data_IF_552266742306
#
_entry.id   IF_552266742306
#
_cell.length_a   1.000
_cell.length_b   1.000
_cell.length_c   1.000
_cell.angle_alpha   90.00
_cell.angle_beta   90.00
_cell.angle_gamma   90.00
#
_symmetry.space_group_name_H-M   'P 1'
#
loop_
_entity.id
_entity.type
_entity.pdbx_description
1 polymer ?
#
# COMPACT_ATOMS: atom_id res chain seq x y z
N UNK A 1 -19.78 -18.07 -7.37
CA UNK A 1 -18.80 -18.30 -8.56
C UNK A 1 -19.24 -16.88 -9.69
N UNK A 2 -20.26 -16.14 -9.79
CA UNK A 2 -20.71 -15.00 -10.78
C UNK A 2 -19.70 -14.02 -10.14
N UNK A 3 -20.11 -13.63 -8.77
CA UNK A 3 -18.91 -12.48 -8.17
C UNK A 3 -17.61 -13.22 -8.18
N UNK A 4 -17.14 -14.36 -7.81
CA UNK A 4 -15.54 -14.46 -8.02
C UNK A 4 -14.95 -14.10 -9.53
N UNK A 5 -15.63 -14.66 -10.47
CA UNK A 5 -15.27 -14.02 -11.89
C UNK A 5 -15.13 -12.71 -12.28
N UNK A 6 -15.64 -12.06 -11.80
CA UNK A 6 -16.16 -10.32 -11.70
C UNK A 6 -15.37 -10.03 -10.90
N UNK A 7 -14.50 -10.37 -9.54
CA UNK A 7 -13.76 -9.68 -9.26
C UNK A 7 -12.64 -9.89 -9.52
N UNK A 8 -12.14 -11.20 -10.11
CA UNK A 8 -10.52 -11.66 -10.76
C UNK A 8 -11.24 -10.85 -12.21
N UNK A 9 -12.10 -10.59 -12.73
CA UNK A 9 -12.15 -10.20 -14.49
C UNK A 9 -11.53 -8.84 -14.01
N UNK A 10 -12.00 -8.39 -13.08
CA UNK A 10 -12.29 -6.94 -12.36
C UNK A 10 -10.46 -6.09 -12.45
N UNK A 11 -10.05 -7.29 -11.79
CA UNK A 11 -8.42 -7.26 -11.14
C UNK A 11 -7.65 -6.88 -12.72
N UNK A 12 -7.80 -7.66 -13.28
CA UNK A 12 -7.45 -7.87 -14.91
C UNK A 12 -7.89 -6.54 -15.62
N UNK A 13 -8.67 -6.07 -15.83
CA UNK A 13 -9.12 -4.96 -16.31
C UNK A 13 -8.85 -3.69 -15.55
N UNK A 14 -8.55 -3.85 -14.14
CA UNK A 14 -8.48 -2.47 -13.74
C UNK A 14 -6.62 -2.55 -13.26
N UNK A 15 -5.85 -3.86 -13.98
CA UNK A 15 -4.50 -3.76 -14.25
C UNK A 15 -4.23 -2.83 -15.85
N UNK A 16 -4.98 -3.54 -16.77
CA UNK A 16 -4.89 -2.89 -18.13
C UNK A 16 -5.59 -1.32 -17.66
N UNK A 17 -6.58 -1.11 -17.30
CA UNK A 17 -7.08 0.54 -17.30
C UNK A 17 -5.64 1.23 -16.78
N UNK A 18 -4.56 0.85 -16.26
CA UNK A 18 -3.59 1.33 -15.43
C UNK A 18 -2.71 1.74 -16.63
N UNK A 19 -2.27 0.85 -17.35
CA UNK A 19 -1.91 1.38 -18.47
C UNK A 19 -0.26 0.80 -18.24
N UNK A 20 0.22 0.82 -17.19
CA UNK A 20 1.62 1.03 -16.79
C UNK A 20 1.99 -0.35 -16.61
N UNK A 21 3.11 -1.22 -17.54
CA UNK A 21 3.66 -2.41 -17.78
C UNK A 21 2.06 -3.58 -17.90
N UNK A 22 1.13 -3.46 -18.03
CA UNK A 22 -0.26 -4.13 -17.60
C UNK A 22 0.08 -5.80 -17.90
N UNK A 23 0.56 -6.72 -19.23
CA UNK A 23 0.95 -7.22 -18.89
C UNK A 23 1.70 -8.54 -18.43
N UNK A 24 3.07 -7.62 -17.25
CA UNK A 24 3.96 -8.02 -16.61
C UNK A 24 3.24 -8.02 -15.27
N UNK A 25 2.65 -6.85 -14.83
CA UNK A 25 1.95 -6.43 -13.74
C UNK A 25 0.82 -8.00 -13.70
N UNK A 26 -0.40 -8.08 -14.54
CA UNK A 26 -1.09 -9.12 -14.35
C UNK A 26 -0.68 -10.82 -14.53
N UNK A 27 0.96 -10.64 -14.90
CA UNK A 27 1.38 -12.19 -14.73
C UNK A 27 1.95 -12.20 -13.62
N UNK A 28 2.53 -11.23 -12.74
CA UNK A 28 3.48 -11.27 -11.67
C UNK A 28 2.16 -10.93 -10.88
N UNK A 29 1.36 -10.85 -10.10
CA UNK A 29 0.04 -10.98 -9.19
C UNK A 29 -0.77 -11.94 -9.70
N UNK A 30 -0.65 -13.11 -11.22
CA UNK A 30 -1.41 -14.34 -11.23
C UNK A 30 -1.18 -15.31 -10.86
N UNK A 31 0.45 -15.15 -10.79
CA UNK A 31 1.16 -16.17 -10.47
C UNK A 31 1.46 -16.04 -8.88
N UNK A 32 1.59 -14.75 -8.41
CA UNK A 32 1.31 -14.83 -6.67
C UNK A 32 0.02 -15.59 -6.03
N UNK A 33 -0.72 -15.09 -6.23
CA UNK A 33 -2.67 -15.46 -6.26
C UNK A 33 -2.29 -16.98 -5.94
N UNK A 34 -1.98 -17.59 -7.13
CA UNK A 34 -2.27 -19.11 -7.31
C UNK A 34 -3.58 -19.16 -7.46
N UNK A 35 -4.14 -20.52 -6.98
CA UNK A 35 -5.42 -20.81 -7.36
C UNK A 35 -6.43 -19.97 -6.31
N UNK A 36 -6.22 -19.24 -5.23
CA UNK A 36 -6.72 -18.20 -4.52
C UNK A 36 -7.84 -17.57 -5.30
N UNK A 37 -9.25 -17.50 -4.61
CA UNK A 37 -10.22 -16.10 -4.81
C UNK A 37 -9.56 -14.95 -4.53
N UNK A 38 -9.54 -13.88 -5.18
CA UNK A 38 -9.37 -12.33 -5.01
C UNK A 38 -11.12 -11.91 -4.49
N UNK A 39 -11.03 -11.61 -3.49
CA UNK A 39 -11.92 -11.18 -2.59
C UNK A 39 -12.31 -9.47 -2.63
N UNK A 40 -11.12 -8.62 -2.46
CA UNK A 40 -10.79 -7.17 -2.86
C UNK A 40 -9.54 -6.88 -3.46
N UNK A 41 -9.74 -5.61 -4.29
CA UNK A 41 -8.24 -5.35 -4.83
C UNK A 41 -7.99 -3.41 -4.93
N UNK A 42 -6.99 -3.28 -4.93
CA UNK A 42 -6.52 -1.72 -5.54
C UNK A 42 -5.53 -1.96 -6.51
N UNK A 43 -5.72 -1.39 -7.49
CA UNK A 43 -4.17 -0.71 -8.29
C UNK A 43 -4.18 0.54 -8.75
N UNK A 44 -3.09 0.90 -8.18
CA UNK A 44 -2.94 2.47 -7.65
C UNK A 44 -1.55 2.42 -8.50
N UNK A 45 -1.43 3.78 -9.79
CA UNK A 45 -0.65 4.17 -10.38
C UNK A 45 0.18 5.14 -10.28
N UNK A 46 1.22 5.27 -9.33
CA UNK A 46 1.75 6.65 -8.65
C UNK A 46 2.53 7.07 -10.10
N UNK A 47 2.31 8.56 -10.59
CA UNK A 47 3.84 9.44 -10.93
C UNK A 47 4.35 10.31 -9.66
N UNK A 48 5.52 9.92 -9.23
CA UNK A 48 5.89 10.85 -7.85
C UNK A 48 7.46 11.26 -8.74
N UNK A 49 7.44 12.50 -8.13
CA UNK A 49 8.95 12.66 -8.29
C UNK A 49 9.82 12.51 -7.55
N UNK A 50 11.02 11.70 -7.52
CA UNK A 50 11.86 11.21 -6.10
C UNK A 50 12.64 12.59 -5.11
N UNK A 51 13.65 12.44 -4.46
CA UNK A 51 14.28 13.53 -4.40
C UNK A 51 15.10 14.29 -4.97
N UNK A 52 15.75 13.53 -6.29
CA UNK A 52 16.25 14.07 -7.70
C UNK A 52 15.61 14.73 -8.26
N UNK A 53 13.99 14.62 -8.61
CA UNK A 53 13.31 15.24 -9.01
C UNK A 53 13.39 14.51 -10.76
N UNK A 54 14.05 13.21 -10.19
CA UNK A 54 13.47 12.10 -11.46
C UNK A 54 11.89 11.80 -11.62
N UNK A 55 11.18 11.43 -12.56
CA UNK A 55 9.82 10.78 -12.55
C UNK A 55 9.80 9.23 -12.17
N UNK A 56 9.89 8.78 -11.07
CA UNK A 56 9.64 7.80 -10.93
C UNK A 56 7.85 7.36 -11.24
N UNK A 57 7.44 6.71 -12.08
CA UNK A 57 6.37 5.76 -12.40
C UNK A 57 6.28 4.43 -11.58
N UNK A 58 5.44 3.94 -10.92
CA UNK A 58 5.31 2.72 -10.24
C UNK A 58 3.59 2.24 -10.10
N UNK A 59 3.25 1.04 -10.49
CA UNK A 59 1.92 0.70 -10.05
C UNK A 59 2.49 -0.14 -8.66
N UNK A 60 1.38 0.16 -7.62
CA UNK A 60 1.31 -0.52 -6.87
C UNK A 60 0.02 -1.70 -6.88
N UNK A 61 -0.68 -2.77 -6.66
CA UNK A 61 -1.36 -3.81 -6.96
C UNK A 61 -1.53 -4.51 -5.52
N UNK A 62 -2.84 -4.09 -4.84
CA UNK A 62 -3.31 -5.30 -3.18
C UNK A 62 -4.01 -5.90 -3.86
N UNK A 63 -4.17 -7.01 -3.81
CA UNK A 63 -5.23 -8.02 -3.56
C UNK A 63 -5.53 -9.07 -2.01
N UNK A 64 -6.50 -9.16 -1.72
CA UNK A 64 -7.40 -9.33 -0.50
C UNK A 64 -7.61 -11.00 -0.88
N UNK A 65 -7.19 -11.71 -0.45
CA UNK A 65 -7.48 -13.46 -0.51
C UNK A 65 -8.55 -13.90 0.73
N UNK A 66 -8.82 -15.14 0.71
CA UNK A 66 -9.10 -15.55 2.69
C UNK A 66 -8.13 -15.79 3.35
N UNK A 67 -7.30 -15.88 2.85
CA UNK A 67 -5.68 -16.27 3.13
C UNK A 67 -4.68 -15.69 3.72
N UNK A 68 -4.73 -14.77 2.72
CA UNK A 68 -3.41 -13.14 2.79
C UNK A 68 -3.88 -11.89 2.03
N UNK A 69 -3.42 -10.83 2.73
CA UNK A 69 -2.92 -9.83 1.40
C UNK A 69 -2.05 -9.78 0.48
N UNK A 70 -1.95 -9.58 -0.43
CA UNK A 70 -0.47 -9.58 -1.28
C UNK A 70 -0.61 -8.27 -1.87
N UNK A 71 0.70 -8.33 -1.97
CA UNK A 71 0.89 -6.82 -2.29
C UNK A 71 2.04 -7.14 -3.93
N UNK A 72 1.78 -6.33 -4.91
CA UNK A 72 2.73 -6.45 -6.06
C UNK A 72 3.08 -4.90 -6.27
N UNK A 73 4.42 -4.61 -6.26
CA UNK A 73 4.87 -3.23 -6.61
C UNK A 73 6.07 -3.61 -7.79
N UNK A 74 5.37 -2.41 -8.83
CA UNK A 74 6.01 -2.89 -10.08
C UNK A 74 6.81 -0.94 -9.88
N UNK A 75 8.18 -1.12 -10.57
CA UNK A 75 9.22 0.03 -10.77
C UNK A 75 9.67 0.23 -11.78
N UNK A 76 9.66 1.09 -12.64
CA UNK A 76 10.85 1.18 -14.20
C UNK A 76 12.20 2.23 -13.10
N UNK A 77 13.07 0.88 -13.75
CA UNK A 77 14.31 1.86 -12.99
C UNK A 77 15.31 2.10 -14.69
N UNK A 78 16.11 3.51 -14.73
CA UNK A 78 16.70 4.34 -15.61
C UNK A 78 17.77 3.27 -15.71
N UNK A 79 18.67 3.07 -17.38
CA UNK A 79 20.10 2.51 -17.78
C UNK A 79 21.13 2.55 -16.31
N UNK A 80 21.39 1.80 -16.00
CA UNK A 80 22.20 1.49 -14.66
C UNK A 80 23.66 0.44 -14.90
N UNK A 81 24.37 0.39 -13.14
CA UNK A 81 25.63 -0.79 -13.83
C UNK A 81 25.02 -2.23 -14.22
N UNK A 82 25.46 -2.39 -14.82
CA UNK A 82 25.37 -3.99 -15.57
C UNK A 82 24.17 -4.12 -16.39
N UNK A 83 23.32 -2.75 -16.74
CA UNK A 83 21.91 -3.18 -17.36
C UNK A 83 21.87 -1.36 -17.70
N UNK A 84 22.44 -1.58 -19.64
CA UNK A 84 22.10 -0.94 -20.27
C UNK A 84 21.04 -0.12 -20.78
N UNK A 85 20.12 -0.79 -20.71
CA UNK A 85 18.41 -0.37 -21.02
C UNK A 85 17.41 -0.30 -19.57
N UNK A 86 16.55 0.58 -19.69
CA UNK A 86 15.91 0.55 -18.53
C UNK A 86 14.79 -0.55 -18.66
N UNK A 87 14.66 -1.15 -17.23
CA UNK A 87 13.93 -2.09 -16.97
C UNK A 87 13.27 -1.88 -15.68
N UNK A 88 12.11 -2.77 -15.88
CA UNK A 88 11.09 -2.99 -14.75
C UNK A 88 11.57 -4.08 -13.59
N UNK A 89 10.99 -3.72 -12.43
CA UNK A 89 11.81 -4.68 -11.53
C UNK A 89 10.31 -4.71 -10.84
N UNK A 90 9.56 -6.17 -10.82
CA UNK A 90 8.26 -6.75 -10.00
C UNK A 90 8.48 -6.98 -8.33
N UNK A 91 7.93 -6.86 -7.84
CA UNK A 91 8.62 -7.59 -6.24
C UNK A 91 6.71 -7.54 -6.10
N UNK A 92 6.39 -8.74 -5.47
CA UNK A 92 5.46 -9.86 -4.82
C UNK A 92 5.70 -9.85 -3.30
N UNK A 93 4.66 -9.58 -2.12
CA UNK A 93 4.32 -9.98 -1.27
C UNK A 93 3.08 -10.60 -0.65
N UNK A 94 3.40 -11.58 0.52
CA UNK A 94 2.24 -12.53 0.53
C UNK A 94 2.22 -12.22 2.36
N UNK A 95 1.69 -11.51 2.78
CA UNK A 95 0.97 -11.31 3.92
C UNK A 95 -0.49 -11.90 4.36
N UNK A 96 0.52 -13.20 5.39
CA UNK A 96 -1.14 -13.62 6.24
C UNK A 96 -1.71 -12.35 6.88
N UNK A 97 -2.97 -12.74 6.85
CA UNK A 97 -4.18 -11.98 8.08
C UNK A 97 -3.56 -11.71 9.23
N UNK A 98 -3.14 -12.95 9.66
CA UNK A 98 -2.95 -13.01 11.30
C UNK A 98 -1.86 -12.23 11.38
N UNK A 99 -0.69 -11.66 10.61
CA UNK A 99 0.37 -11.15 11.00
C UNK A 99 0.04 -9.42 10.38
N UNK A 100 -0.77 -9.26 9.82
CA UNK A 100 -1.54 -7.76 9.44
C UNK A 100 -1.92 -6.95 10.94
N UNK A 101 -0.66 -6.00 11.59
CA UNK A 101 -1.56 -5.68 12.64
C UNK A 101 -2.02 -4.31 12.45
N UNK A 102 -2.27 -3.68 12.02
CA UNK A 102 -2.70 -2.72 11.81
C UNK A 102 -3.43 -2.60 10.19
N UNK A 103 -4.86 -1.58 10.66
CA UNK A 103 -5.27 -1.09 9.15
C UNK A 103 -5.75 0.29 9.89
N UNK A 104 -4.86 1.43 9.46
CA UNK A 104 -5.62 2.90 9.29
C UNK A 104 -6.05 3.72 7.80
N UNK A 105 -6.98 4.09 8.24
CA UNK A 105 -7.76 5.08 6.97
C UNK A 105 -8.27 6.05 7.48
N UNK A 106 -7.43 6.54 7.00
CA UNK A 106 -7.87 8.54 7.17
C UNK A 106 -8.65 8.94 5.85
N UNK A 107 -9.59 9.94 6.42
CA UNK A 107 -10.84 10.54 5.04
C UNK A 107 -10.35 11.82 5.15
N UNK A 108 -10.35 12.33 4.33
CA UNK A 108 -10.53 13.77 4.12
C UNK A 108 -11.76 14.19 3.07
N UNK A 109 -12.49 15.10 3.96
CA UNK A 109 -13.62 15.81 3.77
C UNK A 109 -13.64 17.02 3.72
N UNK A 110 -13.81 17.67 2.75
CA UNK A 110 -13.83 19.18 2.38
C UNK A 110 -15.29 20.03 3.34
N UNK A 111 -15.05 21.15 3.55
CA UNK A 111 -16.47 21.77 4.20
C UNK A 111 -17.23 20.62 5.11
N UNK A 112 -16.78 20.30 5.96
CA UNK A 112 -17.33 19.42 7.07
C UNK A 112 -18.46 19.74 7.61
N UNK A 113 -18.55 21.37 7.52
CA UNK A 113 -20.34 21.20 8.17
C UNK A 113 -21.38 21.06 7.26
N UNK A 114 -21.30 20.88 5.75
CA UNK A 114 -22.13 20.41 4.92
C UNK A 114 -21.98 18.93 4.70
N UNK A 115 -21.68 18.03 5.49
CA UNK A 115 -21.33 16.86 5.26
C UNK A 115 -22.80 16.28 5.52
N UNK A 116 -23.69 15.71 4.35
CA UNK A 116 -24.30 14.02 4.64
C UNK A 116 -23.61 12.79 4.90
N UNK A 117 -24.56 11.80 5.71
CA UNK A 117 -24.52 10.76 5.86
C UNK A 117 -24.05 9.74 4.11
N UNK A 118 -23.18 8.98 4.16
CA UNK A 118 -23.01 8.70 3.14
C UNK A 118 -22.51 9.47 1.52
N UNK A 119 -22.00 10.61 1.89
CA UNK A 119 -21.07 11.47 1.09
C UNK A 119 -19.46 10.95 0.97
N UNK A 120 -19.03 10.64 0.11
CA UNK A 120 -17.62 9.85 -0.22
C UNK A 120 -16.56 11.10 0.22
N UNK A 121 -15.24 11.11 0.56
CA UNK A 121 -14.47 11.81 0.99
C UNK A 121 -14.22 12.28 -0.25
N UNK A 122 -13.24 13.21 -0.52
CA UNK A 122 -12.26 13.89 -1.43
C UNK A 122 -10.52 13.20 -1.44
N UNK A 123 -10.21 12.28 -0.35
CA UNK A 123 -9.23 11.89 -0.76
C UNK A 123 -9.14 10.96 0.66
N UNK A 124 -8.64 9.63 0.38
CA UNK A 124 -8.53 8.86 1.51
C UNK A 124 -6.82 8.36 1.71
N UNK A 125 -6.51 7.81 3.01
CA UNK A 125 -5.30 7.67 2.99
C UNK A 125 -5.21 6.26 4.04
N UNK A 126 -5.00 5.08 3.20
CA UNK A 126 -4.56 3.60 3.41
C UNK A 126 -3.29 3.56 3.95
N UNK A 127 -3.32 3.21 5.45
CA UNK A 127 -1.81 2.67 5.82
C UNK A 127 -2.05 1.09 6.52
N UNK A 128 -1.32 0.69 5.74
CA UNK A 128 -1.24 -0.81 6.49
C UNK A 128 -0.14 -1.59 7.09
N UNK A 129 -0.28 -1.74 8.72
CA UNK A 129 1.40 -2.20 9.27
C UNK A 129 1.18 -3.58 9.49
N UNK A 130 2.22 -4.27 8.71
CA UNK A 130 2.90 -5.83 9.32
C UNK A 130 4.08 -6.25 9.91
N UNK A 131 5.06 -5.30 10.35
CA UNK A 131 5.81 -4.67 10.61
C UNK A 131 7.24 -6.10 9.92
N UNK A 132 6.81 -6.31 8.74
CA UNK A 132 7.79 -6.93 8.28
C UNK A 132 9.05 -6.58 8.41
N UNK A 133 9.74 -4.93 8.39
CA UNK A 133 11.08 -4.24 8.61
C UNK A 133 10.88 -3.78 10.15
N UNK A 134 11.81 -3.19 10.54
CA UNK A 134 11.61 -2.54 11.70
C UNK A 134 12.92 -2.01 12.14
N UNK A 135 12.79 -0.45 11.78
CA UNK A 135 14.36 -0.11 12.25
C UNK A 135 13.87 0.27 13.87
N UNK A 136 15.19 0.58 14.33
CA UNK A 136 15.25 0.39 15.75
C UNK A 136 15.93 2.03 16.36
N UNK A 137 16.25 2.97 16.55
CA UNK A 137 16.94 4.27 16.59
C UNK A 137 17.34 4.45 17.94
N UNK A 138 18.17 3.82 18.81
CA UNK A 138 18.57 4.38 19.64
C UNK A 138 19.84 5.33 20.22
N UNK A 139 19.55 5.72 21.12
CA UNK A 139 20.60 6.82 21.86
C UNK A 139 20.48 6.28 23.17
N UNK A 140 21.34 7.16 24.08
CA UNK A 140 21.87 7.06 25.47
C UNK A 140 20.94 8.06 26.35
N UNK A 141 19.95 6.87 27.41
CA UNK A 141 18.99 7.65 28.05
C UNK A 141 19.86 8.78 28.94
N UNK A 142 18.89 9.94 29.05
CA UNK A 142 19.33 10.94 30.13
C UNK A 142 18.81 11.58 31.11
N UNK A 143 18.70 11.91 32.25
CA UNK A 143 17.86 12.41 33.25
C UNK A 143 17.78 13.91 33.15
N UNK A 144 18.49 14.46 32.61
CA UNK A 144 18.35 15.88 32.65
C UNK A 144 19.34 16.73 34.02
N UNK A 145 20.19 15.99 34.46
CA UNK A 145 20.77 16.12 35.52
C UNK A 145 22.74 16.79 34.91
N UNK A 146 23.44 17.57 34.49
CA UNK A 146 24.21 17.69 33.16
C UNK A 146 25.53 17.32 34.37
N UNK A 147 25.43 16.96 35.54
CA UNK A 147 26.43 16.59 36.45
C UNK A 147 26.49 15.32 36.80
N UNK A 148 25.38 13.86 36.39
CA UNK A 148 25.01 12.71 36.22
C UNK A 148 25.87 11.82 35.92
N UNK A 149 26.79 11.29 36.28
CA UNK A 149 27.35 10.38 35.30
C UNK A 149 26.96 8.49 35.51
N UNK A 150 25.77 8.51 35.88
CA UNK A 150 24.99 7.10 35.64
C UNK A 150 24.72 6.97 34.44
N UNK A 151 24.86 5.13 34.26
CA UNK A 151 24.54 4.53 33.25
C UNK A 151 22.84 4.68 33.44
N UNK A 152 21.98 5.32 32.22
CA UNK A 152 20.42 5.51 32.48
C UNK A 152 20.15 4.72 31.51
N UNK A 153 20.87 3.67 30.63
CA UNK A 153 20.63 2.39 29.09
C UNK A 153 20.17 3.49 28.01
N UNK A 154 19.36 2.93 26.98
CA UNK A 154 18.79 3.44 26.09
C UNK A 154 17.43 3.98 25.80
N UNK A 155 17.42 4.73 25.29
CA UNK A 155 15.98 5.48 24.76
C UNK A 155 16.35 5.39 23.77
N UNK A 156 14.72 5.19 22.58
CA UNK A 156 14.68 5.05 21.31
C UNK A 156 13.61 5.37 20.96
N UNK A 157 13.62 5.48 19.43
CA UNK A 157 12.30 4.71 18.66
C UNK A 157 12.34 3.61 17.88
N UNK A 158 11.05 3.33 17.88
CA UNK A 158 11.02 2.29 16.40
C UNK A 158 10.32 2.47 15.25
N UNK A 159 9.84 2.54 14.16
CA UNK A 159 9.41 2.67 13.27
C UNK A 159 9.26 1.50 12.15
N UNK A 160 8.44 1.03 11.96
CA UNK A 160 7.74 0.16 11.21
C UNK A 160 7.83 0.69 9.74
N UNK A 161 8.01 -0.80 8.84
CA UNK A 161 7.76 0.02 7.27
C UNK A 161 6.18 -0.77 7.38
N UNK A 162 5.46 0.17 6.96
CA UNK A 162 4.44 0.52 6.70
C UNK A 162 3.82 0.70 5.17
N UNK A 163 3.04 0.02 5.01
CA UNK A 163 2.62 0.53 3.69
C UNK A 163 1.41 1.34 3.39
N UNK A 164 1.90 2.99 3.07
CA UNK A 164 0.92 3.68 2.70
C UNK A 164 0.38 4.40 1.45
N UNK A 165 -0.94 4.08 0.90
CA UNK A 165 -1.77 4.34 0.01
C UNK A 165 -2.54 5.72 0.32
N UNK A 166 -2.37 6.54 -1.28
CA UNK A 166 -2.97 7.81 -1.03
C UNK A 166 -3.72 7.66 -2.16
N UNK A 167 -5.15 8.40 -1.77
CA UNK A 167 -5.98 8.40 -3.50
C UNK A 167 -6.83 9.40 -3.53
N UNK A 168 -7.02 10.49 -4.37
CA UNK A 168 -7.82 11.53 -3.99
C UNK A 168 -8.56 11.12 -5.32
N UNK A 169 -10.34 12.53 -5.05
CA UNK A 169 -10.95 12.65 -6.36
C UNK A 169 -10.22 13.33 -7.74
N UNK A 170 -9.84 14.28 -7.29
CA UNK A 170 -8.65 15.30 -7.86
C UNK A 170 -7.92 14.52 -9.03
N UNK A 171 -7.21 13.44 -7.93
CA UNK A 171 -6.11 12.88 -8.87
C UNK A 171 -6.58 11.73 -9.59
N UNK A 172 -7.19 10.97 -9.11
CA UNK A 172 -7.35 9.38 -9.35
C UNK A 172 -8.78 9.01 -9.72
N UNK A 173 -9.90 10.20 -9.35
CA UNK A 173 -11.48 10.21 -9.77
C UNK A 173 -11.68 9.38 -8.67
N UNK A 174 -12.94 9.68 -8.11
CA UNK A 174 -14.00 8.97 -7.20
C UNK A 174 -14.57 7.80 -7.51
N UNK A 175 -14.42 6.82 -8.46
CA UNK A 175 -14.17 5.33 -8.41
C UNK A 175 -12.96 4.75 -7.80
N UNK A 176 -11.80 5.18 -7.86
CA UNK A 176 -10.65 5.07 -7.25
C UNK A 176 -10.45 5.28 -5.39
N UNK A 177 -11.22 6.47 -4.95
CA UNK A 177 -11.66 6.75 -4.18
C UNK A 177 -12.29 5.49 -3.25
N UNK A 178 -13.47 5.17 -3.53
CA UNK A 178 -14.27 4.34 -3.42
C UNK A 178 -14.06 3.04 -3.42
N UNK A 179 -13.09 2.45 -4.48
CA UNK A 179 -12.67 1.24 -4.22
C UNK A 179 -11.51 1.10 -3.28
N UNK A 180 -10.60 1.90 -2.83
CA UNK A 180 -10.18 1.58 -1.76
C UNK A 180 -10.71 1.92 -0.24
N UNK A 181 -12.05 2.69 -0.18
CA UNK A 181 -12.80 2.39 0.97
C UNK A 181 -12.98 1.03 1.31
N UNK A 182 -13.88 0.60 0.13
CA UNK A 182 -13.97 -1.14 -0.03
C UNK A 182 -13.63 -2.08 0.49
N UNK A 183 -11.83 -1.68 -0.32
CA UNK A 183 -11.02 -2.93 0.08
C UNK A 183 -10.71 -2.73 1.68
N UNK A 184 -10.14 -1.70 1.98
CA UNK A 184 -9.72 -0.56 3.46
C UNK A 184 -11.16 -1.60 4.63
N UNK A 185 -12.46 -1.48 3.89
CA UNK A 185 -13.36 -2.28 4.92
C UNK A 185 -13.41 -3.84 5.02
N UNK A 186 -13.16 -4.30 3.25
CA UNK A 186 -12.95 -5.66 3.53
C UNK A 186 -11.85 -6.48 4.16
N UNK A 187 -10.25 -5.31 4.04
CA UNK A 187 -9.20 -6.15 4.84
C UNK A 187 -9.59 -6.01 6.22
N UNK A 188 -9.89 -4.73 6.98
CA UNK A 188 -10.36 -4.75 8.39
C UNK A 188 -11.22 -6.08 8.89
N UNK A 189 -12.45 -6.57 7.98
CA UNK A 189 -13.00 -7.13 8.68
C UNK A 189 -12.63 -8.60 8.45
N UNK A 190 -11.49 -9.00 7.53
CA UNK A 190 -10.80 -9.92 7.32
C UNK A 190 -9.39 -10.22 8.43
N UNK A 191 -9.10 -9.16 8.72
CA UNK A 191 -8.20 -8.95 9.75
C UNK A 191 -8.64 -9.20 11.48
N UNK A 192 -9.89 -8.74 11.77
CA UNK A 192 -10.69 -8.91 13.02
C UNK A 192 -10.83 -10.36 13.20
N UNK A 193 -10.72 -11.24 12.13
CA UNK A 193 -11.14 -12.81 13.03
C UNK A 193 -9.73 -13.60 13.69
#
# INVERSE_FOLDING_TARGET
MRETRATAHGLRTAIERSGYYPGLVADAVESAIGDERVVAYVVHHEAAFDPAMEVRRHVTVLALTASRLLLCHTDEHPPGEGMTRPHASTTTEAVKLDRVQSVALTRVVPDPETYVPGMPPSEVVLTIGWGAIAHIDLEPATCGDENCEADHGYTGSVTADDLSLRVSEAADGGDAVTQVLAFAEALSTATAR
#
